data_IF_961163763612
#
_entry.id   IF_961163763612
#
_cell.length_a   1.000
_cell.length_b   1.000
_cell.length_c   1.000
_cell.angle_alpha   90.00
_cell.angle_beta   90.00
_cell.angle_gamma   90.00
#
_symmetry.space_group_name_H-M   'P 1'
#
loop_
_entity.id
_entity.type
_entity.pdbx_description
1 polymer ?
#
# COMPACT_ATOMS: atom_id res chain seq x y z
N UNK A 1 -76.42 -24.75 55.58
CA UNK A 1 -77.74 -24.86 55.61
C UNK A 1 -78.06 -25.30 54.35
N UNK A 2 -78.03 -26.69 54.26
CA UNK A 2 -78.98 -26.98 53.41
C UNK A 2 -79.12 -27.52 52.07
N UNK A 3 -78.38 -28.17 51.56
CA UNK A 3 -79.05 -29.43 51.15
C UNK A 3 -80.04 -29.27 50.10
N UNK A 4 -80.65 -30.42 49.04
CA UNK A 4 -79.74 -31.46 48.49
C UNK A 4 -80.83 -32.08 47.16
N UNK A 5 -79.94 -32.78 46.41
CA UNK A 5 -81.00 -33.79 45.41
C UNK A 5 -81.71 -33.41 44.28
N UNK A 6 -81.84 -33.87 43.35
CA UNK A 6 -81.55 -35.06 42.67
C UNK A 6 -82.18 -35.10 41.19
N UNK A 7 -81.67 -35.90 40.58
CA UNK A 7 -82.36 -36.89 39.46
C UNK A 7 -83.62 -36.31 38.77
N UNK A 8 -83.53 -36.89 37.04
CA UNK A 8 -83.47 -37.96 36.24
C UNK A 8 -84.23 -37.87 35.20
N UNK A 9 -83.77 -38.40 34.03
CA UNK A 9 -84.25 -39.45 32.91
C UNK A 9 -85.50 -39.17 31.57
N UNK A 10 -85.07 -39.53 30.96
CA UNK A 10 -85.78 -39.18 29.53
C UNK A 10 -85.26 -39.42 28.30
N UNK A 11 -84.62 -40.48 27.31
CA UNK A 11 -85.42 -41.28 26.08
C UNK A 11 -86.29 -40.87 25.35
N UNK A 12 -86.42 -40.60 23.83
CA UNK A 12 -86.47 -41.45 22.76
C UNK A 12 -86.35 -41.38 21.85
N UNK A 13 -85.65 -42.03 20.83
CA UNK A 13 -85.83 -42.73 19.68
C UNK A 13 -86.52 -41.45 18.00
N UNK A 14 -86.34 -41.41 17.12
CA UNK A 14 -86.48 -42.05 15.99
C UNK A 14 -85.31 -41.70 14.83
N UNK A 15 -84.39 -42.37 13.98
CA UNK A 15 -85.17 -43.21 13.26
C UNK A 15 -85.99 -42.72 11.67
N UNK A 16 -85.12 -43.21 10.30
CA UNK A 16 -84.20 -43.73 9.76
C UNK A 16 -84.19 -43.31 8.24
N UNK A 17 -83.55 -43.15 7.49
CA UNK A 17 -83.29 -43.63 6.06
C UNK A 17 -81.60 -43.64 5.33
N UNK A 18 -80.71 -44.14 5.01
CA UNK A 18 -79.98 -44.12 3.53
C UNK A 18 -80.59 -44.69 2.69
N UNK A 19 -80.02 -44.29 1.42
CA UNK A 19 -79.26 -44.86 0.45
C UNK A 19 -78.54 -44.11 0.24
N UNK A 20 -76.66 -44.55 -0.02
CA UNK A 20 -76.43 -45.79 -0.69
C UNK A 20 -75.37 -44.61 -1.78
N UNK A 21 -73.73 -45.43 -1.34
CA UNK A 21 -72.45 -45.63 -2.19
C UNK A 21 -72.12 -44.42 -3.42
N UNK A 22 -71.50 -43.53 -3.73
CA UNK A 22 -70.71 -43.84 -4.58
C UNK A 22 -69.36 -42.69 -4.93
N UNK A 23 -67.81 -43.04 -4.95
CA UNK A 23 -66.80 -42.42 -5.40
C UNK A 23 -66.56 -40.84 -4.70
N UNK A 24 -65.44 -41.17 -3.50
CA UNK A 24 -63.92 -40.85 -4.28
C UNK A 24 -63.76 -39.59 -4.87
N UNK A 25 -62.88 -38.67 -4.06
CA UNK A 25 -61.71 -37.64 -4.50
C UNK A 25 -61.50 -37.12 -3.49
N UNK A 26 -60.42 -37.40 -2.38
CA UNK A 26 -59.64 -36.72 -1.37
C UNK A 26 -58.78 -35.73 -1.88
N UNK A 27 -59.25 -34.74 -1.76
CA UNK A 27 -57.83 -33.23 -2.23
C UNK A 27 -57.44 -33.25 -0.80
N UNK A 28 -56.01 -33.34 -0.66
CA UNK A 28 -55.47 -33.23 0.44
C UNK A 28 -54.35 -31.96 0.15
N UNK A 29 -55.10 -31.06 0.96
CA UNK A 29 -54.07 -29.66 0.79
C UNK A 29 -53.18 -29.78 1.54
N UNK A 30 -51.99 -29.63 0.56
CA UNK A 30 -50.61 -29.34 1.51
C UNK A 30 -50.86 -27.56 1.24
N UNK A 31 -50.38 -27.66 2.58
CA UNK A 31 -49.51 -26.32 3.33
C UNK A 31 -48.64 -26.11 2.42
N UNK A 32 -47.95 -25.47 2.09
CA UNK A 32 -46.80 -24.86 1.06
C UNK A 32 -46.27 -24.16 2.45
N UNK A 33 -45.54 -24.34 3.22
CA UNK A 33 -44.22 -23.14 4.00
C UNK A 33 -43.75 -22.76 3.11
N UNK A 34 -43.58 -21.16 2.95
CA UNK A 34 -42.76 -20.44 2.56
C UNK A 34 -42.01 -20.15 3.08
N UNK A 35 -40.88 -21.15 2.75
CA UNK A 35 -39.37 -20.31 3.89
C UNK A 35 -39.01 -19.08 2.80
N UNK A 36 -39.17 -17.86 3.15
CA UNK A 36 -38.60 -17.11 3.11
C UNK A 36 -36.52 -16.81 3.15
N UNK A 37 -36.44 -17.29 2.37
CA UNK A 37 -34.61 -17.36 2.55
C UNK A 37 -34.15 -15.74 2.46
N UNK A 38 -33.90 -15.19 3.61
CA UNK A 38 -32.82 -13.81 3.30
C UNK A 38 -32.36 -14.04 2.61
N UNK A 39 -32.05 -13.91 1.48
CA UNK A 39 -31.14 -14.17 1.37
C UNK A 39 -30.02 -12.79 1.38
N UNK A 40 -29.06 -12.66 2.99
CA UNK A 40 -28.33 -12.41 3.01
C UNK A 40 -27.47 -11.73 2.12
N UNK A 41 -26.77 -10.99 1.42
CA UNK A 41 -25.65 -10.68 0.52
C UNK A 41 -24.55 -10.89 1.75
N UNK A 42 -23.67 -12.46 1.24
CA UNK A 42 -22.18 -12.45 1.61
C UNK A 42 -21.74 -11.49 1.20
N UNK A 43 -21.22 -10.43 1.96
CA UNK A 43 -20.28 -9.46 1.60
C UNK A 43 -18.96 -10.47 1.76
N UNK A 44 -18.60 -10.49 0.57
CA UNK A 44 -16.88 -11.20 0.25
C UNK A 44 -16.05 -9.76 0.81
N UNK A 45 -15.54 -11.12 2.14
CA UNK A 45 -15.21 -10.04 3.35
C UNK A 45 -13.62 -9.10 2.76
N UNK A 46 -13.58 -8.90 1.78
CA UNK A 46 -12.41 -7.96 1.95
C UNK A 46 -12.18 -6.96 3.16
N UNK A 47 -10.88 -6.38 3.47
CA UNK A 47 -10.29 -5.70 4.14
C UNK A 47 -10.84 -4.69 4.30
N UNK A 48 -11.21 -3.70 5.38
CA UNK A 48 -11.86 -2.17 4.92
C UNK A 48 -11.20 -1.25 4.96
N UNK A 49 -10.63 -0.60 3.86
CA UNK A 49 -9.17 0.33 3.72
C UNK A 49 -9.82 1.31 3.71
N UNK A 50 -9.51 2.40 4.33
CA UNK A 50 -10.51 3.63 4.70
C UNK A 50 -9.27 4.80 4.86
N UNK A 51 -9.67 5.92 4.33
CA UNK A 51 -9.23 7.38 3.82
C UNK A 51 -9.61 8.16 5.00
N UNK A 52 -8.98 9.30 5.73
CA UNK A 52 -9.80 9.86 6.83
C UNK A 52 -8.69 11.23 6.38
N UNK A 53 -9.28 12.70 6.12
CA UNK A 53 -8.65 13.53 5.44
C UNK A 53 -8.14 14.21 7.03
N UNK A 54 -7.02 14.92 7.13
CA UNK A 54 -6.86 15.54 8.50
C UNK A 54 -6.06 17.12 7.65
N UNK A 55 -5.59 18.01 8.90
CA UNK A 55 -5.42 19.23 8.29
C UNK A 55 -3.72 19.04 7.90
N UNK A 56 -2.87 18.02 8.20
CA UNK A 56 -1.81 17.96 7.75
C UNK A 56 -1.38 17.20 6.19
N UNK A 57 -2.29 16.00 6.06
CA UNK A 57 -2.83 15.15 4.94
C UNK A 57 -3.88 14.46 4.85
N UNK A 58 -3.22 12.80 4.83
CA UNK A 58 -4.59 12.02 5.15
C UNK A 58 -3.97 11.20 5.74
N UNK A 59 -5.18 10.08 6.50
CA UNK A 59 -4.51 8.83 7.56
C UNK A 59 -5.51 7.45 6.51
N UNK A 60 -4.94 6.46 6.89
CA UNK A 60 -5.01 5.60 5.96
C UNK A 60 -5.34 4.57 7.25
N UNK A 61 -6.76 3.67 7.39
CA UNK A 61 -6.49 2.75 8.28
C UNK A 61 -7.32 1.31 7.41
N UNK A 62 -6.69 0.00 7.71
CA UNK A 62 -7.26 -1.14 7.64
C UNK A 62 -7.85 -1.80 8.84
N UNK A 63 -9.14 -1.85 8.54
CA UNK A 63 -10.15 -2.49 9.45
C UNK A 63 -10.14 -1.81 10.75
N UNK A 64 -10.12 -0.44 10.66
CA UNK A 64 -9.70 0.53 11.42
C UNK A 64 -8.77 0.75 12.30
N UNK A 65 -7.90 -0.30 12.16
CA UNK A 65 -6.13 -0.62 12.78
C UNK A 65 -5.40 0.84 12.04
N UNK A 66 -4.76 1.81 12.52
CA UNK A 66 -3.62 2.35 11.61
C UNK A 66 -2.58 1.37 10.40
N UNK A 67 -3.03 1.80 9.29
CA UNK A 67 -1.81 1.34 8.47
C UNK A 67 -0.84 2.74 8.06
N UNK A 68 -1.20 3.76 7.59
CA UNK A 68 -0.39 4.66 6.72
C UNK A 68 -0.77 6.07 6.95
N UNK A 69 0.21 6.91 6.89
CA UNK A 69 -0.48 8.21 6.84
C UNK A 69 0.35 9.39 5.16
N UNK A 70 -0.49 9.99 4.42
CA UNK A 70 0.35 10.72 3.39
C UNK A 70 0.25 12.41 4.66
N UNK A 71 1.89 12.79 4.68
CA UNK A 71 2.06 14.03 4.78
C UNK A 71 2.16 15.38 3.87
N UNK A 72 1.28 16.58 3.97
CA UNK A 72 1.58 17.26 3.03
C UNK A 72 2.78 18.12 2.39
N UNK A 73 3.32 17.86 4.12
CA UNK A 73 4.87 18.43 4.01
C UNK A 73 5.49 17.75 5.51
N UNK A 74 6.88 16.84 5.29
CA UNK A 74 7.62 16.93 6.46
C UNK A 74 9.01 17.95 6.74
N UNK A 75 9.02 18.71 6.32
CA UNK A 75 9.37 19.82 6.15
C UNK A 75 10.16 20.55 4.68
N UNK A 76 10.23 19.75 3.85
CA UNK A 76 10.75 19.72 2.61
C UNK A 76 10.15 19.07 1.18
N UNK A 77 9.18 18.28 1.69
CA UNK A 77 8.38 17.41 0.56
C UNK A 77 7.49 16.84 1.14
N UNK A 78 6.32 16.14 0.76
CA UNK A 78 5.44 15.49 1.11
C UNK A 78 5.91 13.89 1.13
N UNK A 79 5.60 12.96 2.26
CA UNK A 79 6.06 11.49 2.43
C UNK A 79 4.75 10.72 3.03
N UNK A 80 5.09 9.21 3.00
CA UNK A 80 4.19 8.72 3.71
C UNK A 80 4.86 8.47 4.75
N UNK A 81 4.32 8.59 6.05
CA UNK A 81 4.68 8.52 7.85
C UNK A 81 3.87 8.38 8.10
N UNK A 82 3.36 7.83 9.32
CA UNK A 82 4.14 6.25 9.62
C UNK A 82 3.17 5.42 8.87
N UNK A 83 3.85 4.30 8.75
CA UNK A 83 3.39 3.21 8.04
C UNK A 83 3.60 2.29 8.96
N UNK A 84 2.62 1.39 9.24
CA UNK A 84 2.39 0.38 10.61
C UNK A 84 1.71 -0.97 9.78
N UNK A 85 2.41 -2.28 9.91
CA UNK A 85 2.93 -3.19 9.11
C UNK A 85 1.26 -4.16 9.68
N UNK A 86 1.25 -5.25 9.01
CA UNK A 86 -0.23 -6.16 9.51
C UNK A 86 0.14 -6.48 10.86
N UNK A 87 1.23 -6.94 11.25
CA UNK A 87 1.57 -7.30 13.31
C UNK A 87 1.26 -6.34 13.68
N UNK A 88 1.21 -4.84 13.42
CA UNK A 88 0.83 -3.95 13.81
C UNK A 88 2.29 -2.34 14.56
N UNK A 89 3.54 -3.43 13.81
CA UNK A 89 4.86 -2.93 14.05
C UNK A 89 4.78 -1.78 13.22
N UNK A 90 5.86 -0.70 13.30
CA UNK A 90 6.46 0.32 12.41
C UNK A 90 7.38 -0.83 11.29
N UNK A 91 7.07 -0.01 9.96
CA UNK A 91 7.46 -0.71 8.96
C UNK A 91 8.57 0.25 8.47
N UNK A 92 8.60 1.78 8.68
CA UNK A 92 9.86 2.46 8.28
C UNK A 92 10.78 2.97 9.56
N UNK A 93 12.04 3.53 9.50
CA UNK A 93 12.75 4.21 10.49
C UNK A 93 11.62 5.65 11.07
N UNK A 94 11.48 5.97 12.34
CA UNK A 94 10.87 7.28 12.72
C UNK A 94 11.40 8.03 12.76
N UNK A 95 13.13 8.49 12.94
CA UNK A 95 14.03 9.73 12.57
C UNK A 95 13.66 9.81 11.11
N UNK A 96 13.73 11.05 11.14
CA UNK A 96 13.70 12.12 11.38
C UNK A 96 12.26 12.79 12.15
N UNK A 97 10.84 11.81 12.07
CA UNK A 97 9.82 12.72 12.23
C UNK A 97 8.73 12.29 13.30
N UNK A 98 9.23 11.72 13.73
CA UNK A 98 9.06 10.86 15.19
C UNK A 98 10.05 10.63 15.83
N UNK A 99 9.79 9.98 17.26
CA UNK A 99 10.43 9.66 18.53
C UNK A 99 11.18 8.07 17.85
N UNK A 100 12.44 8.37 18.47
CA UNK A 100 13.79 6.81 17.28
C UNK A 100 13.03 5.61 18.02
N UNK A 101 13.12 4.74 17.11
CA UNK A 101 13.09 3.38 17.86
C UNK A 101 14.35 2.87 18.07
N UNK A 102 14.36 2.08 19.14
CA UNK A 102 16.00 1.54 19.38
C UNK A 102 16.50 1.07 18.34
N UNK A 103 17.86 1.69 17.93
CA UNK A 103 18.98 1.22 17.03
C UNK A 103 19.31 2.15 15.96
N UNK A 104 17.57 3.27 15.99
CA UNK A 104 18.20 4.49 14.66
C UNK A 104 19.19 5.09 15.18
N UNK A 105 19.84 5.87 14.09
CA UNK A 105 20.69 6.79 14.28
C UNK A 105 20.40 8.36 14.46
N UNK A 106 21.16 9.09 13.99
CA UNK A 106 20.80 10.41 13.97
C UNK A 106 21.90 10.94 12.68
N UNK A 107 21.50 10.74 11.92
CA UNK A 107 22.02 10.37 10.47
C UNK A 107 20.53 10.82 9.48
N UNK A 108 21.32 10.71 8.19
CA UNK A 108 20.71 11.54 6.94
C UNK A 108 19.46 11.67 7.01
N UNK A 109 19.08 12.87 7.55
CA UNK A 109 17.75 13.47 8.00
C UNK A 109 16.59 13.90 6.83
N UNK A 110 17.23 13.29 5.76
CA UNK A 110 16.51 13.95 4.49
C UNK A 110 16.27 12.64 4.05
N UNK A 111 16.31 11.31 4.69
CA UNK A 111 15.39 9.86 4.34
C UNK A 111 14.90 9.79 5.28
N UNK A 112 13.15 10.43 4.55
CA UNK A 112 12.34 10.22 5.57
C UNK A 112 10.87 9.70 5.51
N UNK A 113 11.29 8.06 5.70
CA UNK A 113 9.87 7.20 5.23
C UNK A 113 10.27 6.90 4.09
N UNK A 114 8.86 7.18 3.51
CA UNK A 114 8.91 6.49 1.92
C UNK A 114 8.60 7.83 0.95
N UNK A 115 9.07 8.35 0.57
CA UNK A 115 9.34 9.42 -0.59
C UNK A 115 9.57 9.44 -2.36
N UNK A 116 9.59 10.53 -2.81
CA UNK A 116 10.00 10.01 -4.04
C UNK A 116 10.31 11.52 -4.33
N UNK A 117 11.95 12.20 -4.71
CA UNK A 117 12.62 13.15 -5.21
C UNK A 117 14.14 12.72 -6.12
N UNK A 118 14.58 13.49 -6.42
CA UNK A 118 16.12 13.05 -6.87
C UNK A 118 16.88 14.15 -6.91
N UNK A 119 18.29 13.55 -6.70
CA UNK A 119 19.29 14.37 -6.49
C UNK A 119 19.92 15.22 -7.84
N UNK A 120 19.37 15.14 -8.86
CA UNK A 120 19.92 16.41 -10.09
C UNK A 120 18.44 16.40 -11.13
N UNK A 121 17.91 17.43 -10.87
CA UNK A 121 16.78 17.93 -11.69
C UNK A 121 17.42 19.44 -12.21
N UNK A 122 17.59 19.31 -13.53
CA UNK A 122 17.98 21.05 -14.06
C UNK A 122 19.21 21.09 -13.15
N UNK A 123 20.46 19.82 -12.57
CA UNK A 123 21.31 20.39 -11.99
C UNK A 123 21.11 20.49 -10.46
N UNK A 124 19.54 20.50 -9.92
CA UNK A 124 18.96 21.26 -8.61
C UNK A 124 18.99 19.76 -7.98
N UNK A 125 19.67 19.45 -6.46
CA UNK A 125 19.70 18.65 -5.55
C UNK A 125 17.89 18.86 -4.89
N UNK A 126 17.15 17.75 -5.01
CA UNK A 126 16.10 17.38 -3.98
C UNK A 126 16.02 16.38 -3.26
N UNK A 127 17.34 15.72 -3.49
CA UNK A 127 17.60 14.27 -2.52
C UNK A 127 18.33 14.93 -0.75
N UNK A 128 19.12 16.06 -0.87
CA UNK A 128 19.64 16.66 0.30
C UNK A 128 18.22 17.29 0.74
N UNK A 129 18.34 17.64 2.50
CA UNK A 129 18.02 19.03 2.84
C UNK A 129 18.27 20.34 1.84
N UNK A 130 17.13 21.16 1.98
CA UNK A 130 17.63 22.32 1.36
C UNK A 130 18.61 23.29 2.16
N UNK A 131 19.37 24.17 1.45
CA UNK A 131 20.65 24.70 2.12
C UNK A 131 20.17 25.83 1.45
N UNK A 132 20.95 27.05 2.40
CA UNK A 132 20.93 28.55 2.02
C UNK A 132 20.41 29.31 0.40
N UNK A 133 21.23 28.33 0.01
CA UNK A 133 21.38 29.05 -1.31
C UNK A 133 20.29 28.11 -2.61
N UNK A 134 20.00 27.37 -2.55
CA UNK A 134 19.18 26.24 -3.49
C UNK A 134 17.85 25.74 -2.22
N UNK A 135 17.33 26.80 -2.61
CA UNK A 135 16.22 26.38 -1.16
C UNK A 135 14.89 25.55 -2.46
N UNK A 136 15.29 24.03 -2.60
CA UNK A 136 15.02 22.75 -3.37
C UNK A 136 13.98 22.37 -2.65
N UNK A 137 12.33 22.61 -3.13
CA UNK A 137 11.32 22.24 -2.13
C UNK A 137 10.01 21.51 -3.01
N UNK A 138 9.83 20.16 -3.02
CA UNK A 138 8.67 19.80 -3.42
C UNK A 138 7.45 20.19 -2.93
N UNK A 139 6.63 20.96 -2.76
CA UNK A 139 5.54 21.62 -2.45
C UNK A 139 4.11 20.95 -2.95
N UNK A 140 3.15 20.23 -1.95
CA UNK A 140 1.77 19.53 -2.19
C UNK A 140 1.21 21.08 -2.44
N UNK A 141 0.12 20.60 -3.49
CA UNK A 141 -0.50 21.75 -3.89
C UNK A 141 -2.13 20.97 -3.91
N UNK A 142 -2.14 19.83 -4.52
CA UNK A 142 -3.80 19.43 -3.60
C UNK A 142 -4.36 17.88 -3.84
N UNK A 143 -5.14 17.56 -3.04
CA UNK A 143 -5.97 16.12 -3.52
C UNK A 143 -6.75 16.26 -4.35
N UNK A 144 -6.68 15.79 -6.12
CA UNK A 144 -7.29 15.68 -7.50
C UNK A 144 -8.66 14.42 -6.55
N UNK A 145 -7.89 13.92 -5.97
CA UNK A 145 -8.97 12.74 -5.05
C UNK A 145 -8.65 12.22 -3.99
N UNK A 146 -9.50 11.49 -3.02
CA UNK A 146 -8.80 11.12 -1.98
C UNK A 146 -10.68 10.45 -1.42
N UNK A 147 -10.69 8.79 -1.96
CA UNK A 147 -11.58 8.41 -1.22
C UNK A 147 -11.30 6.89 -1.37
N UNK A 148 -12.39 6.38 -0.54
CA UNK A 148 -11.88 4.46 -0.47
C UNK A 148 -13.27 3.83 -1.28
N UNK A 149 -13.10 2.93 -2.22
CA UNK A 149 -13.47 2.24 -2.88
C UNK A 149 -13.43 0.84 -2.90
N UNK A 150 -14.28 -0.81 -2.91
CA UNK A 150 -14.17 -1.65 -3.37
C UNK A 150 -12.80 -1.96 -2.02
N UNK A 151 -12.81 -1.69 -1.22
CA UNK A 151 -11.51 -2.21 -0.26
C UNK A 151 -9.56 -1.67 -0.34
N UNK A 152 -9.98 -0.74 -1.28
CA UNK A 152 -8.76 0.49 -1.80
C UNK A 152 -9.17 1.62 -1.54
N UNK A 153 -8.30 2.32 -0.62
CA UNK A 153 -8.07 3.67 -0.37
C UNK A 153 -7.14 4.41 -1.56
N UNK A 154 -7.41 5.96 -1.91
CA UNK A 154 -6.78 6.32 -3.37
C UNK A 154 -6.80 7.76 -2.64
N UNK A 155 -5.49 8.18 -3.35
CA UNK A 155 -5.14 9.71 -3.00
C UNK A 155 -4.60 9.38 -4.87
N UNK A 156 -4.84 10.88 -5.55
CA UNK A 156 -4.40 11.53 -6.21
C UNK A 156 -4.00 12.95 -5.68
N UNK A 157 -2.24 12.98 -5.53
CA UNK A 157 -1.78 14.24 -4.98
C UNK A 157 -1.03 14.63 -6.35
N UNK A 158 -1.15 15.91 -6.20
CA UNK A 158 -0.44 16.88 -7.49
C UNK A 158 0.78 17.52 -5.86
N UNK A 159 1.60 17.87 -6.71
CA UNK A 159 3.08 18.32 -6.28
C UNK A 159 4.07 19.40 -7.48
N UNK A 160 4.25 20.42 -6.68
CA UNK A 160 5.18 21.29 -7.33
C UNK A 160 6.24 21.18 -6.73
N UNK A 161 7.43 21.68 -7.88
CA UNK A 161 9.01 21.76 -7.13
C UNK A 161 9.24 22.86 -7.25
N UNK A 162 10.40 23.41 -6.76
CA UNK A 162 10.47 24.77 -6.47
C UNK A 162 11.87 24.65 -6.28
N UNK A 163 13.07 25.77 -6.74
CA UNK A 163 13.95 26.28 -5.97
C UNK A 163 13.92 27.84 -5.92
N UNK A 164 14.25 28.71 -4.88
CA UNK A 164 13.96 29.67 -4.47
C UNK A 164 12.59 30.35 -5.13
N UNK A 165 11.35 29.58 -4.80
CA UNK A 165 10.29 30.35 -5.29
C UNK A 165 9.93 30.08 -6.62
N UNK A 166 10.97 29.66 -7.59
CA UNK A 166 10.81 29.66 -9.38
C UNK A 166 10.04 27.83 -9.32
N UNK A 167 9.29 27.82 -9.61
CA UNK A 167 8.55 25.98 -10.03
C UNK A 167 9.71 25.41 -10.92
N UNK A 168 9.65 24.13 -10.83
CA UNK A 168 10.82 24.03 -12.11
C UNK A 168 9.97 22.36 -12.83
N UNK A 169 9.03 21.94 -12.22
CA UNK A 169 8.59 20.76 -12.71
C UNK A 169 7.11 20.80 -11.75
N UNK A 170 6.47 19.41 -12.20
CA UNK A 170 5.06 19.57 -11.04
C UNK A 170 5.17 17.67 -11.33
N UNK A 171 5.12 17.05 -10.39
CA UNK A 171 4.30 15.67 -10.10
C UNK A 171 2.81 15.47 -10.06
N UNK A 172 2.62 14.34 -10.16
CA UNK A 172 1.25 13.46 -9.64
C UNK A 172 1.50 12.44 -9.50
N UNK A 173 0.97 12.26 -7.95
CA UNK A 173 0.80 10.76 -7.26
C UNK A 173 0.05 10.00 -7.42
N UNK A 174 -0.64 9.03 -8.03
CA UNK A 174 -1.74 8.29 -7.48
C UNK A 174 -1.24 6.87 -6.79
N UNK A 175 -1.39 7.38 -5.59
CA UNK A 175 -1.18 6.15 -4.38
C UNK A 175 -2.58 5.01 -4.08
N UNK A 176 -2.30 4.09 -3.60
CA UNK A 176 -3.35 3.42 -3.42
C UNK A 176 -2.65 2.16 -2.09
N UNK A 177 -3.97 2.07 -1.51
CA UNK A 177 -3.35 1.42 -0.40
C UNK A 177 -4.69 0.28 0.09
N UNK A 178 -3.78 -1.02 0.05
CA UNK A 178 -5.16 -2.17 0.22
C UNK A 178 -3.84 -3.06 1.01
N UNK A 179 -5.17 -3.98 1.60
CA UNK A 179 -4.25 -5.10 2.05
C UNK A 179 -4.63 -6.46 1.66
N UNK A 180 -4.49 -8.01 1.51
CA UNK A 180 -5.09 -8.74 1.18
C UNK A 180 -3.81 -9.91 1.72
N UNK A 181 -4.59 -11.18 1.81
CA UNK A 181 -3.74 -12.45 2.42
C UNK A 181 -1.68 -12.13 2.23
N UNK A 182 -1.51 -11.57 1.09
CA UNK A 182 0.20 -11.28 1.39
C UNK A 182 0.46 -10.31 2.61
N UNK A 183 -0.05 -9.22 2.60
CA UNK A 183 -0.09 -8.31 4.29
C UNK A 183 -0.57 -6.87 3.62
N UNK A 184 0.22 -6.15 4.07
CA UNK A 184 -0.14 -4.59 3.40
C UNK A 184 0.56 -3.90 2.25
N UNK A 185 -0.27 -3.16 1.47
CA UNK A 185 0.38 -3.00 0.41
C UNK A 185 0.06 -1.39 -0.16
N UNK A 186 1.12 -0.53 -0.57
CA UNK A 186 0.78 0.80 -1.07
C UNK A 186 1.71 0.65 -2.80
N UNK A 187 0.56 0.99 -3.76
CA UNK A 187 1.06 1.15 -4.99
C UNK A 187 0.54 2.58 -5.47
N UNK A 188 2.75 2.61 -5.65
CA UNK A 188 2.65 4.33 -5.82
C UNK A 188 2.98 4.33 -7.88
N UNK A 189 1.95 5.17 -8.33
CA UNK A 189 2.63 5.80 -9.61
C UNK A 189 2.73 7.09 -9.35
N UNK A 190 4.14 7.54 -9.44
CA UNK A 190 3.97 8.86 -9.78
C UNK A 190 4.28 9.03 -11.68
N UNK A 191 3.89 10.15 -12.04
CA UNK A 191 4.06 10.66 -13.41
C UNK A 191 4.58 12.18 -13.15
N UNK A 192 6.04 12.47 -13.40
CA UNK A 192 6.54 13.90 -13.78
C UNK A 192 6.51 14.64 -14.79
N UNK A 193 6.02 15.68 -15.12
CA UNK A 193 5.53 17.04 -16.02
C UNK A 193 6.75 17.36 -16.19
N UNK A 194 7.38 17.89 -17.22
CA UNK A 194 8.28 19.00 -18.01
C UNK A 194 7.05 19.93 -17.87
N UNK A 195 6.73 20.89 -16.79
CA UNK A 195 5.89 22.11 -17.17
C UNK A 195 6.28 23.32 -17.08
N UNK A 196 7.79 23.72 -16.63
CA UNK A 196 8.28 24.81 -17.05
C UNK A 196 9.54 25.16 -18.12
N UNK A 197 9.40 24.26 -18.90
CA UNK A 197 10.48 23.89 -20.37
C UNK A 197 11.33 22.63 -20.19
N UNK A 198 12.50 22.84 -20.84
CA UNK A 198 13.14 21.57 -20.85
C UNK A 198 13.31 21.04 -18.97
N UNK A 199 13.23 19.77 -18.77
CA UNK A 199 13.36 19.13 -17.45
C UNK A 199 14.59 18.02 -17.85
N UNK A 200 15.65 18.33 -16.96
CA UNK A 200 16.50 17.23 -17.06
C UNK A 200 16.57 16.87 -15.70
N UNK A 201 16.82 15.52 -15.78
CA UNK A 201 16.99 13.97 -14.84
C UNK A 201 18.56 13.66 -15.02
N UNK A 202 19.42 14.30 -13.89
CA UNK A 202 20.76 13.84 -14.43
C UNK A 202 21.17 12.52 -13.84
N UNK A 203 22.38 11.73 -14.17
CA UNK A 203 22.90 10.81 -13.83
C UNK A 203 23.03 10.87 -12.73
N UNK A 204 22.97 9.76 -11.51
CA UNK A 204 23.22 10.09 -10.22
C UNK A 204 22.78 8.70 -9.15
N UNK A 205 23.23 8.24 -8.42
CA UNK A 205 22.83 7.07 -7.49
C UNK A 205 21.55 7.83 -6.72
N UNK A 206 21.78 9.37 -6.27
CA UNK A 206 20.95 9.47 -5.51
C UNK A 206 19.68 9.74 -5.95
N UNK A 207 18.34 8.76 -6.27
CA UNK A 207 16.88 9.15 -6.55
C UNK A 207 16.86 7.70 -6.52
N UNK A 208 15.49 7.66 -6.81
CA UNK A 208 14.11 8.25 -6.77
C UNK A 208 13.16 8.03 -5.93
N UNK A 209 12.55 6.84 -5.64
CA UNK A 209 11.67 6.43 -5.01
C UNK A 209 12.46 5.23 -3.89
N UNK A 210 12.29 6.18 -2.61
CA UNK A 210 12.82 5.55 -1.45
C UNK A 210 12.54 5.73 -0.38
N UNK A 211 12.44 4.39 0.52
CA UNK A 211 12.02 4.07 1.34
C UNK A 211 13.31 3.76 2.50
N UNK A 212 13.22 4.26 4.23
CA UNK A 212 14.24 4.30 4.91
C UNK A 212 13.44 2.72 6.20
N UNK A 213 13.80 1.93 5.37
CA UNK A 213 13.26 0.57 6.80
C UNK A 213 14.01 0.92 8.29
N UNK A 214 13.26 0.19 9.56
CA UNK A 214 13.35 0.35 10.73
C UNK A 214 15.01 -0.27 11.03
N UNK A 215 15.51 0.16 11.66
CA UNK A 215 17.12 -0.03 12.14
C UNK A 215 17.20 -1.43 12.86
N UNK A 216 15.60 -2.46 13.40
CA UNK A 216 15.92 -3.74 13.28
C UNK A 216 16.35 -4.91 12.32
N UNK A 217 15.70 -4.07 11.20
CA UNK A 217 15.78 -5.00 9.71
C UNK A 217 17.10 -4.32 8.95
N UNK A 218 18.07 -3.02 9.18
CA UNK A 218 18.89 -2.88 8.73
C UNK A 218 19.86 -4.08 9.08
N UNK A 219 20.70 -4.39 8.09
CA UNK A 219 21.79 -5.45 8.06
C UNK A 219 23.46 -4.88 8.88
N UNK A 220 23.09 -3.61 8.51
CA UNK A 220 24.67 -3.16 9.70
C UNK A 220 24.67 -3.37 11.17
N UNK A 221 23.28 -3.18 11.69
CA UNK A 221 22.28 -3.03 13.21
C UNK A 221 22.98 -4.91 13.45
N UNK A 222 23.53 -5.70 12.88
CA UNK A 222 23.65 -7.12 13.30
C UNK A 222 22.53 -7.82 14.15
N UNK A 223 21.42 -7.78 13.44
CA UNK A 223 20.58 -7.98 14.36
C UNK A 223 19.08 -8.91 13.64
N UNK A 224 20.08 -9.66 12.31
CA UNK A 224 19.93 -10.68 11.59
C UNK A 224 18.39 -9.78 10.32
N UNK A 225 18.53 -8.72 10.25
CA UNK A 225 18.20 -8.16 8.62
C UNK A 225 18.69 -8.06 7.80
N UNK A 226 18.29 -8.39 6.48
CA UNK A 226 19.06 -9.29 5.48
C UNK A 226 18.49 -8.36 3.93
N UNK A 227 19.19 -8.23 3.06
CA UNK A 227 18.69 -8.01 1.78
C UNK A 227 19.03 -8.98 0.66
N UNK A 228 17.94 -9.21 -0.46
CA UNK A 228 17.91 -10.21 -1.38
C UNK A 228 17.10 -9.51 -2.75
N UNK A 229 17.58 -9.75 -3.82
CA UNK A 229 16.72 -9.44 -4.96
C UNK A 229 16.54 -10.37 -5.66
N UNK A 230 15.94 -10.25 -7.15
CA UNK A 230 14.77 -10.81 -8.02
C UNK A 230 15.86 -11.74 -8.54
N UNK A 231 17.16 -11.28 -8.58
CA UNK A 231 18.12 -12.13 -9.35
C UNK A 231 19.19 -12.59 -8.31
N UNK A 232 19.03 -12.99 -7.27
CA UNK A 232 19.97 -13.53 -6.13
C UNK A 232 20.94 -13.03 -5.84
N UNK A 233 20.76 -12.11 -5.83
CA UNK A 233 22.00 -11.05 -4.61
C UNK A 233 21.06 -10.77 -3.81
N UNK A 234 22.52 -10.47 -2.69
CA UNK A 234 22.19 -10.11 -1.07
C UNK A 234 23.17 -9.34 -0.78
N UNK A 235 22.49 -8.64 0.17
CA UNK A 235 23.16 -7.28 0.73
C UNK A 235 23.90 -6.35 0.24
N UNK A 236 25.29 -6.29 0.08
CA UNK A 236 26.20 -4.94 -0.39
C UNK A 236 26.05 -5.69 -1.96
N UNK A 237 26.28 -7.15 -2.21
CA UNK A 237 25.84 -7.37 -3.85
C UNK A 237 24.61 -6.71 -4.16
N UNK A 238 23.69 -6.52 -4.02
CA UNK A 238 22.00 -6.25 -4.34
C UNK A 238 22.38 -4.78 -4.54
N UNK A 239 23.21 -4.01 -4.42
CA UNK A 239 23.16 -2.41 -4.77
C UNK A 239 23.78 -2.62 -6.22
N UNK A 240 23.19 -1.54 -7.03
CA UNK A 240 22.91 -0.93 -8.18
C UNK A 240 22.56 -1.93 -9.09
N UNK A 241 22.53 -2.91 -9.26
CA UNK A 241 22.02 -3.90 -10.38
C UNK A 241 20.87 -3.78 -10.40
N UNK A 242 20.52 -4.21 -11.63
CA UNK A 242 18.40 -4.18 -12.17
C UNK A 242 18.48 -4.98 -11.51
N UNK A 243 16.87 -4.66 -11.04
CA UNK A 243 16.22 -6.18 -10.53
C UNK A 243 14.55 -5.63 -10.58
N UNK A 244 13.84 -6.58 -10.43
CA UNK A 244 11.93 -6.74 -11.13
C UNK A 244 11.95 -6.34 -9.27
N UNK A 245 12.38 -6.58 -8.40
CA UNK A 245 12.31 -6.61 -6.72
C UNK A 245 13.67 -6.61 -6.33
N UNK A 246 13.64 -6.06 -4.85
CA UNK A 246 14.25 -5.95 -3.95
C UNK A 246 13.53 -6.12 -2.52
N UNK A 247 14.15 -6.77 -1.18
CA UNK A 247 13.47 -7.23 -0.24
C UNK A 247 14.51 -6.71 1.29
N UNK A 248 13.99 -6.50 1.82
CA UNK A 248 14.62 -6.17 3.49
C UNK A 248 13.61 -7.00 3.96
N UNK A 249 14.37 -7.92 4.72
CA UNK A 249 13.46 -8.35 6.09
C UNK A 249 14.68 -9.25 7.16
N UNK A 250 13.76 -9.23 8.07
CA UNK A 250 14.58 -10.20 9.34
C UNK A 250 13.26 -10.12 10.31
N UNK A 251 13.90 -9.58 11.78
CA UNK A 251 12.74 -9.46 13.08
C UNK A 251 12.54 -8.48 12.95
N UNK A 252 11.06 -7.91 13.19
CA UNK A 252 10.68 -6.31 13.98
C UNK A 252 10.11 -7.24 15.00
N UNK A 253 10.31 -6.12 16.44
CA UNK A 253 9.37 -6.54 17.32
C UNK A 253 9.36 -7.94 17.76
N UNK A 254 10.69 -8.59 17.33
CA UNK A 254 11.07 -10.18 17.94
C UNK A 254 9.77 -10.95 17.06
N UNK A 255 9.64 -10.42 15.70
CA UNK A 255 8.54 -11.48 15.10
C UNK A 255 9.20 -11.29 13.18
N UNK A 256 9.49 -12.58 12.70
CA UNK A 256 9.34 -11.95 11.18
C UNK A 256 8.76 -11.04 10.48
N UNK A 257 9.37 -10.11 9.74
CA UNK A 257 8.81 -9.40 8.81
C UNK A 257 9.67 -8.89 7.78
N UNK A 258 8.84 -8.05 6.60
CA UNK A 258 10.07 -7.60 5.62
C UNK A 258 8.81 -6.31 4.95
N UNK A 259 9.51 -5.84 3.75
CA UNK A 259 9.15 -4.81 2.91
C UNK A 259 10.07 -5.18 2.10
N UNK A 260 9.07 -5.55 0.58
CA UNK A 260 9.57 -5.62 -0.71
C UNK A 260 9.16 -4.81 -1.39
N UNK A 261 9.78 -4.23 -2.58
CA UNK A 261 9.56 -2.76 -3.28
C UNK A 261 9.48 -3.80 -4.46
N UNK A 262 8.30 -3.68 -5.09
CA UNK A 262 8.50 -4.20 -6.69
C UNK A 262 8.50 -3.09 -7.98
N UNK A 263 9.07 -3.22 -8.55
CA UNK A 263 9.29 -2.69 -9.67
C UNK A 263 8.09 -2.93 -11.16
N UNK A 264 7.36 -1.94 -11.58
CA UNK A 264 6.13 -2.61 -12.09
C UNK A 264 7.12 -2.71 -13.91
N UNK A 265 5.94 -3.66 -14.68
CA UNK A 265 6.58 -3.53 -15.96
C UNK A 265 6.53 -2.21 -16.25
N UNK A 266 5.49 -1.49 -16.32
CA UNK A 266 5.15 0.06 -17.09
C UNK A 266 5.99 0.87 -16.42
N UNK A 267 6.70 0.67 -15.41
CA UNK A 267 7.65 1.75 -14.96
C UNK A 267 9.19 1.98 -16.13
N UNK A 268 9.35 3.55 -16.12
CA UNK A 268 10.19 3.59 -16.92
C UNK A 268 11.59 3.39 -16.68
N UNK A 269 12.34 2.46 -17.63
CA UNK A 269 13.40 1.61 -17.48
C UNK A 269 13.75 0.07 -16.38
N UNK A 270 12.23 -0.27 -16.71
CA UNK A 270 11.55 -1.77 -16.41
C UNK A 270 12.51 -2.80 -16.48
N UNK A 271 13.70 -3.47 -15.69
CA UNK A 271 13.56 -3.31 -14.52
C UNK A 271 14.76 -2.55 -13.84
N UNK A 272 14.52 -1.59 -13.49
CA UNK A 272 15.10 -0.36 -12.69
C UNK A 272 16.40 -1.25 -11.72
N UNK A 273 17.11 0.21 -11.41
CA UNK A 273 18.44 -0.27 -10.49
C UNK A 273 18.32 0.36 -9.23
N UNK A 274 18.65 -0.42 -8.67
CA UNK A 274 18.58 0.09 -6.97
C UNK A 274 19.07 0.54 -5.99
N UNK A 275 19.57 1.50 -5.30
CA UNK A 275 20.20 2.31 -4.42
C UNK A 275 19.92 1.41 -3.00
N UNK A 276 20.49 0.53 -3.21
CA UNK A 276 20.36 0.13 -1.60
C UNK A 276 21.25 0.02 -0.88
N UNK A 277 21.56 -0.17 0.63
CA UNK A 277 22.58 -0.19 1.65
C UNK A 277 22.39 -1.02 2.56
N UNK A 278 23.46 -1.24 3.20
CA UNK A 278 23.30 -2.08 4.30
C UNK A 278 23.04 -1.32 5.43
N UNK A 279 23.09 0.38 5.52
CA UNK A 279 22.61 0.94 6.35
C UNK A 279 21.11 1.28 6.52
N UNK A 280 20.28 0.21 5.32
CA UNK A 280 19.25 0.46 5.65
C UNK A 280 18.28 1.57 4.52
N UNK A 281 19.00 2.14 3.89
CA UNK A 281 18.01 3.13 2.51
C UNK A 281 18.07 1.79 1.78
N UNK A 282 17.12 2.62 1.11
CA UNK A 282 16.07 1.24 -0.13
C UNK A 282 15.74 1.96 -0.92
N UNK A 283 16.18 2.53 -1.81
CA UNK A 283 15.42 3.28 -3.41
C UNK A 283 15.50 2.53 -4.46
N UNK A 284 14.63 2.57 -5.49
CA UNK A 284 14.13 2.31 -6.97
C UNK A 284 14.86 3.61 -7.56
N UNK A 285 15.68 3.24 -8.28
CA UNK A 285 16.85 4.51 -9.18
C UNK A 285 16.93 4.21 -10.29
N UNK A 286 15.90 4.50 -11.55
CA UNK A 286 16.28 4.17 -13.04
C UNK A 286 17.45 5.36 -13.82
N UNK A 287 17.98 5.94 -12.87
CA UNK A 287 18.85 7.07 -13.50
C UNK A 287 20.47 7.07 -13.63
N UNK A 288 21.02 5.87 -12.22
CA UNK A 288 22.03 6.25 -12.40
C UNK A 288 22.86 4.93 -13.56
N UNK A 289 23.81 5.38 -14.47
CA UNK A 289 24.56 5.00 -15.33
C UNK A 289 25.96 4.76 -14.56
N UNK A 290 26.32 6.11 -14.51
CA UNK A 290 27.81 6.65 -13.82
C UNK A 290 28.46 5.91 -12.34
N UNK A 291 26.89 6.18 -11.57
CA UNK A 291 26.90 5.89 -9.96
C UNK A 291 27.22 4.68 -9.75
N UNK A 292 26.32 4.28 -10.68
CA UNK A 292 26.59 2.57 -10.29
C UNK A 292 27.15 1.60 -10.95
N UNK A 293 27.65 0.05 -10.96
CA UNK A 293 28.66 -0.55 -11.38
C UNK A 293 28.43 -0.49 -12.92
N UNK A 294 29.61 -0.32 -13.58
CA UNK A 294 29.63 -0.29 -14.90
C UNK A 294 29.34 -1.24 -15.50
N UNK A 295 28.68 -1.70 -16.66
CA UNK A 295 28.63 -2.99 -17.32
C UNK A 295 27.17 -3.53 -17.36
N UNK A 296 26.02 -3.35 -16.38
CA UNK A 296 25.12 -3.70 -16.64
C UNK A 296 23.97 -3.22 -17.05
N UNK A 297 23.60 -1.62 -17.69
CA UNK A 297 23.22 -0.35 -18.35
C UNK A 297 23.44 0.16 -18.43
N UNK A 298 23.51 1.02 -19.99
CA UNK A 298 23.62 2.00 -19.97
C UNK A 298 22.71 3.20 -20.07
N UNK A 299 22.23 3.07 -19.29
CA UNK A 299 21.02 4.28 -18.76
C UNK A 299 21.40 5.23 -17.60
N UNK A 300 21.40 6.75 -18.04
CA UNK A 300 22.09 7.69 -17.42
C UNK A 300 20.92 9.06 -17.43
N UNK A 301 21.65 10.07 -18.06
CA UNK A 301 20.53 11.05 -17.99
C UNK A 301 19.37 11.07 -18.61
N UNK A 302 18.36 11.82 -18.31
CA UNK A 302 17.16 11.65 -18.94
C UNK A 302 16.46 12.90 -19.25
N UNK A 303 16.58 13.66 -20.96
CA UNK A 303 15.44 14.89 -21.08
C UNK A 303 14.54 14.67 -21.98
N UNK A 304 13.12 15.40 -21.40
CA UNK A 304 11.97 15.63 -21.00
C UNK A 304 12.02 17.29 -21.54
N UNK A 305 11.13 17.30 -23.04
CA UNK A 305 10.83 18.59 -23.66
C UNK A 305 9.79 19.06 -22.64
N UNK A 306 9.23 20.33 -22.85
CA UNK A 306 8.33 20.84 -22.09
C UNK A 306 7.23 20.39 -22.40
N UNK A 307 6.08 19.78 -21.96
CA UNK A 307 5.18 19.28 -21.37
C UNK A 307 5.18 17.24 -21.59
N UNK A 308 6.42 16.86 -22.04
CA UNK A 308 6.41 15.67 -21.73
C UNK A 308 6.61 14.96 -20.17
N UNK A 309 6.14 13.77 -20.44
CA UNK A 309 6.46 13.19 -19.35
C UNK A 309 6.85 12.07 -19.11
N UNK A 310 7.24 11.85 -17.67
CA UNK A 310 8.12 10.15 -17.06
C UNK A 310 6.88 9.55 -16.65
N UNK A 311 6.47 8.12 -16.30
CA UNK A 311 6.33 7.81 -15.78
C UNK A 311 7.24 6.26 -14.88
N UNK A 312 6.86 6.35 -13.55
CA UNK A 312 7.40 5.52 -12.68
C UNK A 312 6.32 4.71 -11.41
N UNK A 313 6.21 3.78 -11.64
CA UNK A 313 5.38 2.31 -10.94
C UNK A 313 5.81 1.53 -9.91
N UNK A 314 5.43 1.32 -8.77
CA UNK A 314 6.20 0.88 -7.64
C UNK A 314 4.90 0.08 -6.94
N UNK A 315 5.19 -0.93 -6.40
CA UNK A 315 4.32 -1.30 -5.14
C UNK A 315 5.34 -2.04 -3.85
N UNK A 316 4.76 -1.17 -3.08
CA UNK A 316 5.49 -1.58 -2.18
C UNK A 316 4.42 -2.68 -0.84
N UNK A 317 4.79 -3.96 -0.48
CA UNK A 317 4.37 -4.63 0.23
C UNK A 317 5.07 -5.12 1.32
N UNK A 318 4.15 -4.90 2.60
CA UNK A 318 4.37 -5.11 4.13
C UNK A 318 4.03 -5.82 4.97
N UNK A 319 4.86 -7.25 4.85
CA UNK A 319 4.65 -8.72 5.09
C UNK A 319 5.04 -9.15 6.76
N UNK A 320 3.72 -9.63 7.00
CA UNK A 320 4.62 -10.82 8.47
C UNK A 320 4.55 -12.07 8.29
N UNK A 321 5.59 -12.59 9.05
CA UNK A 321 5.91 -14.21 8.71
C UNK A 321 7.61 -13.95 7.72
N UNK A 322 8.18 -15.08 7.44
CA UNK A 322 8.99 -15.34 6.71
C UNK A 322 8.35 -15.70 5.18
N UNK A 323 8.99 -15.26 4.00
CA UNK A 323 8.97 -15.12 2.59
C UNK A 323 10.41 -15.95 2.03
N UNK A 324 9.82 -16.58 1.14
CA UNK A 324 10.92 -17.21 0.42
C UNK A 324 11.19 -16.27 -1.00
N UNK A 325 11.73 -16.35 -2.03
CA UNK A 325 12.07 -15.63 -3.00
C UNK A 325 11.22 -16.38 -4.21
N UNK A 326 10.56 -17.41 -4.25
CA UNK A 326 9.73 -18.20 -4.90
C UNK A 326 8.19 -17.70 -5.03
N UNK A 327 8.27 -17.62 -3.46
CA UNK A 327 6.87 -16.51 -3.24
C UNK A 327 6.68 -15.56 -3.02
N UNK A 328 7.74 -14.38 -2.87
CA UNK A 328 7.72 -13.13 -3.88
C UNK A 328 7.80 -12.96 -4.81
N UNK A 329 8.57 -14.16 -5.64
CA UNK A 329 8.21 -13.56 -7.62
C UNK A 329 6.77 -14.39 -8.04
N UNK A 330 6.08 -15.09 -6.87
CA UNK A 330 4.64 -15.60 -7.52
C UNK A 330 4.03 -14.13 -7.27
N UNK A 331 3.92 -13.26 -6.01
CA UNK A 331 3.00 -12.28 -6.00
C UNK A 331 3.63 -11.09 -6.73
N UNK A 332 4.85 -11.24 -7.45
CA UNK A 332 5.09 -10.08 -8.17
C UNK A 332 4.51 -10.29 -9.67
N UNK A 333 4.56 -11.64 -9.76
CA UNK A 333 3.46 -11.87 -11.34
C UNK A 333 2.22 -11.56 -10.86
N UNK A 334 1.44 -12.17 -10.06
CA UNK A 334 0.26 -11.58 -9.44
C UNK A 334 0.14 -10.24 -9.77
N UNK A 335 0.86 -9.46 -8.71
CA UNK A 335 0.85 -8.63 -8.84
C UNK A 335 1.17 -7.16 -10.58
N UNK A 336 1.69 -7.88 -11.22
CA UNK A 336 2.08 -6.87 -12.43
C UNK A 336 1.54 -7.88 -13.84
N UNK A 337 0.34 -8.66 -13.53
CA UNK A 337 -0.50 -9.57 -14.37
C UNK A 337 -1.94 -8.75 -14.38
N UNK A 338 -1.88 -7.52 -13.27
CA UNK A 338 -3.49 -7.09 -13.23
C UNK A 338 -3.17 -5.28 -13.45
#
# INVERSE_FOLDING_TARGET
>A
MAAANRRSDGFSSAAWSRPDMSRFFSHRSILAAIVACIIVPSRVSGQQVEIKPTDDGATITVDGAPFASYLLNSGHQPVIWPIVGPGGQAMTRQYPLGEKLPGEKDDHPHHRSLWFNHGSVNGLDFWMEPDEEDDNQIKHREFRKSESADGVAEIVAVNDWFNNDKKVCEDERTIKFGADENGRWIDFTVVVTASEGELVFGDTKEGAFGLRVPGEIDVDAKKGGMIRNSNGKQDEAAWGGAAEWVDYHGTLDGKPAGIVVFDMPDSFRHPTRWHVRTYGLFAANPFGEKDFPPGETKQGEVKLAKGEQLKLHYRVLFYSGERTPAELAAIYKDYAGN
#
